data_IF_269850259991
#
_entry.id   IF_269850259991
#
_cell.length_a   1.000
_cell.length_b   1.000
_cell.length_c   1.000
_cell.angle_alpha   90.00
_cell.angle_beta   90.00
_cell.angle_gamma   90.00
#
_symmetry.space_group_name_H-M   'P 1'
#
loop_
_entity.id
_entity.type
_entity.pdbx_description
1 polymer ?
#
# COMPACT_ATOMS: atom_id res chain seq x y z
N UNK A 1 -27.33 -25.69 -19.72
CA UNK A 1 -25.88 -25.72 -19.26
C UNK A 1 -25.04 -24.75 -19.19
N UNK A 2 -25.86 -23.06 -19.40
CA UNK A 2 -24.74 -22.27 -19.99
C UNK A 2 -25.26 -21.31 -18.47
N UNK A 3 -25.90 -21.36 -17.94
CA UNK A 3 -26.34 -20.85 -16.91
C UNK A 3 -25.36 -21.15 -15.43
N UNK A 4 -25.10 -22.48 -15.09
CA UNK A 4 -24.18 -23.01 -14.07
C UNK A 4 -22.81 -22.60 -14.06
N UNK A 5 -22.34 -22.24 -15.37
CA UNK A 5 -20.92 -21.88 -15.60
C UNK A 5 -20.87 -19.85 -15.48
N UNK A 6 -21.66 -19.81 -15.84
CA UNK A 6 -22.02 -17.61 -15.27
C UNK A 6 -21.69 -17.82 -14.01
N UNK A 7 -23.23 -18.59 -13.10
CA UNK A 7 -22.49 -18.44 -11.59
C UNK A 7 -21.35 -18.77 -11.12
N UNK A 8 -20.67 -19.82 -11.19
CA UNK A 8 -19.36 -20.63 -10.58
C UNK A 8 -17.94 -19.02 -11.20
N UNK A 9 -18.27 -18.53 -12.25
CA UNK A 9 -17.24 -17.53 -12.98
C UNK A 9 -17.40 -16.09 -11.99
N UNK A 10 -18.55 -15.95 -11.50
CA UNK A 10 -18.91 -14.86 -10.64
C UNK A 10 -18.74 -14.67 -9.32
N UNK A 11 -19.00 -15.68 -8.69
CA UNK A 11 -18.53 -16.38 -7.45
C UNK A 11 -16.69 -16.20 -7.15
N UNK A 12 -16.25 -16.46 -8.17
CA UNK A 12 -14.52 -16.82 -8.32
C UNK A 12 -14.49 -15.39 -8.39
N UNK A 13 -14.85 -14.61 -9.25
CA UNK A 13 -14.00 -13.19 -9.61
C UNK A 13 -14.84 -12.36 -8.14
N UNK A 14 -15.80 -12.50 -7.50
CA UNK A 14 -15.83 -11.92 -5.51
C UNK A 14 -14.85 -12.18 -4.83
N UNK A 15 -14.48 -14.07 -5.38
CA UNK A 15 -13.19 -14.20 -3.77
C UNK A 15 -12.86 -13.57 -4.15
N UNK A 16 -11.63 -13.34 -5.31
CA UNK A 16 -10.66 -12.31 -5.47
C UNK A 16 -10.50 -11.07 -5.67
N UNK A 17 -11.59 -10.39 -5.35
CA UNK A 17 -11.73 -8.99 -4.94
C UNK A 17 -11.81 -9.05 -3.34
N UNK A 18 -12.45 -9.98 -2.53
CA UNK A 18 -12.59 -10.45 -1.02
C UNK A 18 -10.99 -10.49 -0.79
N UNK A 19 -10.36 -11.03 -1.27
CA UNK A 19 -8.53 -11.01 -1.45
C UNK A 19 -7.65 -10.06 -1.26
N UNK A 20 -8.52 -9.30 -2.67
CA UNK A 20 -7.07 -7.99 -2.83
C UNK A 20 -7.81 -6.92 -1.55
N UNK A 21 -8.76 -6.84 -1.05
CA UNK A 21 -9.05 -6.30 -0.21
C UNK A 21 -8.40 -6.24 1.52
N UNK A 22 -8.39 -7.90 1.46
CA UNK A 22 -8.21 -8.34 2.46
C UNK A 22 -6.48 -7.91 2.57
N UNK A 23 -5.91 -8.06 1.42
CA UNK A 23 -4.16 -7.58 1.12
C UNK A 23 -4.25 -6.13 1.06
N UNK A 24 -5.19 -5.38 1.21
CA UNK A 24 -4.90 -3.98 1.30
C UNK A 24 -4.96 -3.65 2.54
N UNK A 25 -6.10 -4.30 3.40
CA UNK A 25 -6.04 -4.27 5.01
C UNK A 25 -4.90 -4.93 5.44
N UNK A 26 -4.17 -5.87 4.96
CA UNK A 26 -2.86 -6.26 6.10
C UNK A 26 -1.99 -5.07 5.81
N UNK A 27 -2.04 -4.39 4.40
CA UNK A 27 -0.96 -3.15 4.23
C UNK A 27 -0.88 -2.24 4.60
N UNK A 28 -2.02 -2.10 5.17
CA UNK A 28 -2.37 -0.94 5.91
C UNK A 28 -1.94 -0.84 7.34
N UNK A 29 -2.14 -2.66 7.96
CA UNK A 29 -0.86 -2.84 9.18
C UNK A 29 -0.02 -2.90 8.88
N UNK A 30 0.60 -3.09 7.82
CA UNK A 30 2.37 -3.17 7.80
C UNK A 30 2.78 -2.16 7.91
N UNK A 31 2.40 -0.77 7.07
CA UNK A 31 2.32 0.39 7.43
C UNK A 31 2.63 1.16 9.04
N UNK A 32 1.25 0.90 9.52
CA UNK A 32 1.39 0.87 11.13
C UNK A 32 2.44 -0.19 11.88
N UNK A 33 2.61 -1.02 11.20
CA UNK A 33 4.10 -1.61 12.15
C UNK A 33 5.61 -0.93 11.74
N UNK A 34 5.09 -0.19 10.54
CA UNK A 34 6.79 0.32 10.06
C UNK A 34 6.91 1.51 10.57
N UNK A 35 5.91 2.55 10.62
CA UNK A 35 5.62 3.86 11.98
C UNK A 35 6.06 3.27 13.35
N UNK A 36 5.21 2.68 14.02
CA UNK A 36 5.78 2.23 15.40
C UNK A 36 7.33 2.17 15.90
N UNK A 37 7.72 0.94 14.61
CA UNK A 37 9.17 0.90 14.62
C UNK A 37 9.88 1.39 14.42
N UNK A 38 9.44 2.56 13.91
CA UNK A 38 10.61 3.49 13.68
C UNK A 38 10.50 4.54 14.69
N UNK A 39 9.26 5.51 15.08
CA UNK A 39 9.33 5.60 16.45
C UNK A 39 9.84 5.44 17.45
N UNK A 40 9.92 3.79 17.36
CA UNK A 40 11.18 3.56 18.78
C UNK A 40 12.38 3.50 18.27
N UNK A 41 12.13 3.20 17.26
CA UNK A 41 14.14 3.47 16.74
C UNK A 41 14.30 5.12 16.57
N UNK A 42 13.85 5.90 16.47
CA UNK A 42 14.46 7.20 16.43
C UNK A 42 14.00 7.78 18.38
N UNK A 43 13.47 7.12 19.33
CA UNK A 43 13.35 7.23 20.36
C UNK A 43 14.73 7.12 20.99
N UNK A 44 15.59 6.08 20.73
CA UNK A 44 16.94 5.46 21.03
C UNK A 44 17.72 6.88 20.70
N UNK A 45 17.61 8.16 19.83
CA UNK A 45 18.13 9.02 19.74
C UNK A 45 19.28 9.15 20.49
N UNK A 46 20.61 9.58 20.75
CA UNK A 46 21.21 9.53 20.01
C UNK A 46 22.11 8.16 19.27
N UNK A 47 21.89 7.11 20.41
CA UNK A 47 22.41 5.68 20.56
C UNK A 47 21.42 4.67 19.35
N UNK A 48 21.08 5.17 18.22
CA UNK A 48 20.01 4.74 17.23
C UNK A 48 20.27 2.97 17.16
N UNK A 49 19.31 2.12 17.68
CA UNK A 49 19.62 0.73 17.21
C UNK A 49 19.55 0.20 15.75
N UNK A 50 20.27 0.70 15.09
CA UNK A 50 20.27 0.10 13.96
C UNK A 50 19.75 -1.53 13.71
N UNK A 51 21.03 -2.27 14.64
CA UNK A 51 20.43 -3.51 13.68
C UNK A 51 19.09 -3.99 14.03
N UNK A 52 18.46 -3.34 14.76
CA UNK A 52 17.25 -4.20 15.08
C UNK A 52 15.92 -3.48 13.78
N UNK A 53 16.49 -1.88 13.87
CA UNK A 53 15.37 -1.34 12.74
C UNK A 53 16.06 -2.11 11.21
N UNK A 54 16.85 -2.05 11.30
CA UNK A 54 17.32 -2.81 9.71
C UNK A 54 16.75 -4.08 9.89
N UNK A 55 16.29 -5.12 10.80
CA UNK A 55 15.58 -6.67 10.97
C UNK A 55 14.06 -6.31 10.27
N UNK A 56 13.83 -4.95 11.31
CA UNK A 56 12.32 -4.49 10.53
C UNK A 56 12.26 -4.15 9.48
N UNK A 57 12.95 -3.31 9.08
CA UNK A 57 12.49 -2.96 7.45
C UNK A 57 13.19 -4.50 6.60
N UNK A 58 13.73 -5.04 6.83
CA UNK A 58 13.80 -6.39 5.81
C UNK A 58 12.48 -7.52 6.17
N UNK A 59 11.90 -7.54 7.23
CA UNK A 59 10.85 -8.09 7.29
C UNK A 59 9.22 -7.64 6.67
N UNK A 60 9.22 -5.96 6.77
CA UNK A 60 8.26 -5.44 6.17
C UNK A 60 7.81 -5.62 4.74
N UNK A 61 9.52 -5.20 4.46
CA UNK A 61 10.23 -4.97 2.86
C UNK A 61 9.46 -6.53 2.23
N UNK A 62 9.49 -7.89 2.98
CA UNK A 62 9.30 -9.24 2.36
C UNK A 62 7.44 -9.04 2.25
N UNK A 63 7.16 -8.52 3.28
CA UNK A 63 5.20 -8.27 3.42
C UNK A 63 5.20 -7.39 2.59
N UNK A 64 5.69 -6.55 1.83
CA UNK A 64 4.95 -5.66 1.32
C UNK A 64 4.74 -6.19 -0.17
N UNK A 65 6.08 -7.26 -0.50
CA UNK A 65 6.84 -7.59 -1.87
C UNK A 65 5.70 -9.11 -1.94
N UNK A 66 5.55 -9.77 -0.89
CA UNK A 66 4.10 -10.67 -1.00
C UNK A 66 2.49 -10.17 -1.46
N UNK A 67 2.27 -9.30 -0.50
CA UNK A 67 1.29 -8.69 -0.98
C UNK A 67 0.97 -7.83 -2.39
N UNK A 68 2.09 -7.28 -2.41
CA UNK A 68 2.62 -6.86 -4.08
C UNK A 68 2.23 -8.12 -5.30
N UNK A 69 2.92 -8.94 -4.89
CA UNK A 69 2.85 -10.27 -6.09
C UNK A 69 1.31 -11.13 -6.24
N UNK A 70 0.83 -10.98 -4.86
CA UNK A 70 -0.68 -11.54 -4.48
C UNK A 70 -1.67 -10.84 -5.60
N UNK A 71 -1.56 -9.56 -5.73
CA UNK A 71 -2.21 -8.50 -5.98
C UNK A 71 -2.25 -8.67 -7.70
N UNK A 72 -0.65 -8.34 -8.05
CA UNK A 72 -0.59 -8.65 -9.41
C UNK A 72 -1.11 -10.21 -9.83
N UNK A 73 -1.31 -11.04 -9.15
CA UNK A 73 -2.12 -12.60 -9.93
C UNK A 73 -3.24 -12.03 -9.71
N UNK A 74 -3.64 -11.95 -8.59
CA UNK A 74 -5.35 -11.41 -8.88
C UNK A 74 -5.64 -10.14 -9.75
N UNK A 75 -5.31 -8.86 -10.06
CA UNK A 75 -5.40 -8.39 -11.01
C UNK A 75 -5.68 -8.84 -12.87
N UNK A 76 -4.36 -10.37 -12.94
CA UNK A 76 -4.30 -10.69 -14.04
C UNK A 76 -5.68 -11.09 -14.59
N UNK A 77 -5.75 -12.24 -13.11
CA UNK A 77 -7.16 -13.49 -13.41
C UNK A 77 -8.44 -12.84 -13.68
N UNK A 78 -8.62 -11.17 -12.81
CA UNK A 78 -10.11 -10.65 -13.45
C UNK A 78 -9.94 -9.73 -14.38
N UNK A 79 -8.61 -9.05 -15.12
CA UNK A 79 -8.33 -8.97 -16.45
C UNK A 79 -8.83 -10.28 -17.57
N UNK A 80 -8.19 -11.13 -17.36
CA UNK A 80 -7.71 -12.29 -18.37
C UNK A 80 -8.81 -13.24 -18.37
N UNK A 81 -9.31 -13.79 -17.32
CA UNK A 81 -10.02 -15.37 -16.55
C UNK A 81 -11.28 -14.84 -17.03
N UNK A 82 -11.91 -13.38 -16.15
CA UNK A 82 -12.95 -12.81 -15.81
C UNK A 82 -13.69 -12.25 -16.55
N UNK A 83 -12.92 -11.13 -17.82
CA UNK A 83 -12.91 -10.33 -18.46
C UNK A 83 -13.52 -8.62 -17.80
N UNK A 84 -12.54 -8.64 -17.12
CA UNK A 84 -12.86 -7.48 -15.67
C UNK A 84 -11.78 -6.53 -16.04
N UNK A 85 -11.41 -5.68 -17.78
CA UNK A 85 -10.45 -5.39 -17.85
C UNK A 85 -10.86 -3.38 -17.02
N UNK A 86 -11.60 -3.11 -16.65
CA UNK A 86 -11.82 -1.58 -15.97
C UNK A 86 -11.23 -2.24 -14.29
N UNK A 87 -12.03 -3.05 -13.45
CA UNK A 87 -11.28 -3.35 -12.45
C UNK A 87 -9.89 -3.75 -12.15
N UNK A 88 -9.44 -4.47 -13.29
CA UNK A 88 -8.08 -4.57 -13.59
C UNK A 88 -7.02 -3.46 -13.72
N UNK A 89 -7.50 -2.31 -14.48
CA UNK A 89 -6.87 -0.89 -14.25
C UNK A 89 -7.02 -0.35 -13.31
N UNK A 90 -7.88 -0.15 -12.21
CA UNK A 90 -8.14 0.36 -10.93
C UNK A 90 -6.93 -0.18 -10.04
N UNK A 91 -6.64 -1.56 -9.88
CA UNK A 91 -5.85 -2.48 -9.21
C UNK A 91 -4.52 -2.15 -9.29
N UNK A 92 -4.26 -1.53 -10.75
CA UNK A 92 -2.83 -1.02 -11.07
C UNK A 92 -2.73 0.05 -10.54
N UNK A 93 -3.57 0.92 -10.84
CA UNK A 93 -3.54 2.22 -10.62
C UNK A 93 -3.19 2.48 -9.18
N UNK A 94 -3.81 1.39 -7.79
CA UNK A 94 -3.60 1.19 -6.42
C UNK A 94 -2.05 0.63 -6.87
N UNK A 95 -2.00 -0.15 -7.29
CA UNK A 95 -0.25 -0.91 -6.58
C UNK A 95 0.72 0.52 -7.22
N UNK A 96 0.59 1.38 -8.18
CA UNK A 96 1.42 2.34 -8.58
C UNK A 96 1.36 3.76 -7.63
N UNK A 97 0.43 3.91 -7.49
CA UNK A 97 0.13 4.81 -5.73
C UNK A 97 0.63 4.31 -4.75
N UNK A 98 0.77 2.69 -4.30
CA UNK A 98 1.22 2.52 -3.19
C UNK A 98 2.32 1.90 -3.48
N UNK A 99 3.06 2.01 -4.49
CA UNK A 99 4.61 1.79 -4.53
C UNK A 99 5.52 3.13 -4.29
N UNK A 100 4.63 4.43 -4.81
CA UNK A 100 4.68 5.71 -4.47
C UNK A 100 5.31 6.14 -2.95
N UNK A 101 3.65 5.59 -1.99
CA UNK A 101 3.32 5.72 -1.05
C UNK A 101 4.53 5.49 0.20
N UNK A 102 5.11 3.82 -0.46
CA UNK A 102 5.85 2.86 0.03
C UNK A 102 7.94 4.29 -0.31
N UNK A 103 7.28 4.68 -0.70
CA UNK A 103 9.05 5.71 -1.95
C UNK A 103 8.75 6.84 -0.54
N UNK A 104 7.85 7.53 -0.57
CA UNK A 104 7.75 8.96 0.16
C UNK A 104 7.73 8.39 1.47
N UNK A 105 6.97 7.14 1.92
CA UNK A 105 6.93 7.12 3.46
C UNK A 105 8.78 6.40 4.32
N UNK A 106 9.54 6.10 3.20
CA UNK A 106 11.14 5.92 3.70
C UNK A 106 11.58 7.01 3.75
N UNK A 107 11.22 8.21 2.25
CA UNK A 107 11.90 9.44 2.40
C UNK A 107 11.13 10.14 3.38
N UNK A 108 10.19 9.80 4.20
CA UNK A 108 9.46 10.44 5.47
C UNK A 108 10.13 10.52 6.42
N UNK A 109 11.16 9.23 6.72
CA UNK A 109 11.59 8.97 8.10
C UNK A 109 12.94 9.27 7.88
N UNK A 110 13.71 9.47 6.41
CA UNK A 110 15.08 10.00 6.32
C UNK A 110 14.56 11.43 6.96
N UNK A 111 13.94 12.53 6.32
CA UNK A 111 13.70 13.60 6.37
C UNK A 111 13.68 13.61 8.30
N UNK A 112 12.98 12.91 8.98
CA UNK A 112 12.16 13.10 10.13
C UNK A 112 13.69 12.80 10.94
N UNK A 113 14.65 12.13 10.47
CA UNK A 113 15.90 11.69 10.97
C UNK A 113 16.41 12.79 11.26
N UNK A 114 17.16 13.00 9.94
CA UNK A 114 17.76 14.34 9.53
C UNK A 114 16.99 15.79 10.60
N UNK A 115 15.45 16.19 10.49
CA UNK A 115 15.07 16.61 11.44
C UNK A 115 16.00 16.64 13.50
N UNK A 116 16.11 15.63 13.66
CA UNK A 116 16.43 15.21 14.99
C UNK A 116 17.89 15.00 15.19
N UNK A 117 18.08 14.72 13.91
CA UNK A 117 19.80 14.80 14.15
C UNK A 117 20.84 16.38 13.87
N UNK A 118 19.92 17.21 13.41
CA UNK A 118 20.57 18.23 13.37
C UNK A 118 19.33 19.22 13.12
N UNK A 119 18.74 19.37 14.52
CA UNK A 119 17.42 19.98 14.75
C UNK A 119 17.57 22.20 14.49
N UNK A 120 18.72 22.88 13.88
CA UNK A 120 18.99 24.08 13.73
C UNK A 120 19.17 24.22 12.11
N UNK A 121 19.17 22.96 11.68
CA UNK A 121 18.87 23.35 10.13
C UNK A 121 17.11 23.02 9.57
N UNK A 122 16.95 24.27 9.64
CA UNK A 122 15.81 24.42 9.02
C UNK A 122 14.93 23.58 7.69
N UNK A 123 16.05 23.53 7.03
CA UNK A 123 16.00 23.14 5.81
C UNK A 123 15.19 21.83 5.71
N UNK A 124 15.92 20.71 6.65
CA UNK A 124 15.10 19.41 6.66
C UNK A 124 13.85 19.40 7.39
N UNK A 125 13.45 20.48 8.11
CA UNK A 125 11.85 20.23 8.44
C UNK A 125 11.38 20.99 7.43
N UNK A 126 11.21 21.85 6.58
CA UNK A 126 10.83 22.20 5.22
C UNK A 126 10.42 20.72 4.02
N UNK A 127 11.72 19.92 3.91
CA UNK A 127 11.75 19.11 2.75
C UNK A 127 10.89 18.05 3.64
N UNK A 128 10.64 17.76 4.97
CA UNK A 128 10.10 16.90 5.95
C UNK A 128 8.60 17.40 5.53
N UNK A 129 8.21 18.81 5.56
CA UNK A 129 6.76 19.25 5.64
C UNK A 129 6.11 18.57 4.22
N UNK A 130 6.97 18.55 3.25
CA UNK A 130 7.20 18.42 1.28
C UNK A 130 6.74 17.04 1.35
N UNK A 131 7.81 16.25 2.06
CA UNK A 131 7.38 15.05 2.08
C UNK A 131 5.86 14.18 2.34
N UNK A 132 5.60 15.31 3.66
CA UNK A 132 3.84 14.46 4.32
C UNK A 132 2.92 15.39 3.50
N UNK A 133 3.61 16.76 2.75
CA UNK A 133 2.24 16.72 1.87
C UNK A 133 2.30 15.74 0.38
N UNK A 134 2.85 15.17 -0.05
CA UNK A 134 3.01 14.13 -0.87
C UNK A 134 2.47 13.29 -0.46
N UNK A 135 2.74 12.65 0.64
CA UNK A 135 2.51 11.65 1.23
C UNK A 135 0.69 11.44 1.38
N UNK A 136 0.27 12.70 1.96
CA UNK A 136 -1.40 12.83 1.82
C UNK A 136 -1.85 12.40 0.57
N UNK A 137 -1.72 13.26 -0.44
CA UNK A 137 -1.60 13.41 -1.66
C UNK A 137 -2.42 12.17 -2.90
N UNK A 138 -1.01 11.11 -2.39
CA UNK A 138 -1.07 9.59 -2.68
C UNK A 138 -1.78 8.97 -1.77
N UNK A 139 -2.37 9.08 -0.35
CA UNK A 139 -3.63 8.40 0.02
C UNK A 139 -4.44 8.73 -0.11
N UNK A 140 -4.93 9.74 -0.33
CA UNK A 140 -6.46 10.81 -1.33
C UNK A 140 -6.52 10.00 -2.35
N UNK A 141 -5.24 9.68 -3.20
CA UNK A 141 -5.29 9.11 -4.73
C UNK A 141 -5.91 7.51 -4.39
N UNK A 142 -5.12 6.77 -3.13
CA UNK A 142 -5.52 5.28 -3.30
C UNK A 142 -6.94 5.37 -3.05
N UNK A 143 -7.57 5.92 -1.79
CA UNK A 143 -8.83 6.18 -1.36
C UNK A 143 -10.20 6.55 -2.69
N UNK A 144 -9.35 7.18 -3.24
CA UNK A 144 -10.43 7.48 -4.33
C UNK A 144 -10.43 6.60 -5.60
N UNK A 145 -9.35 5.84 -5.91
CA UNK A 145 -9.50 4.40 -6.62
C UNK A 145 -9.74 3.03 -5.84
N UNK A 146 -9.46 3.30 -4.82
CA UNK A 146 -10.66 1.99 -4.13
C UNK A 146 -12.17 2.61 -3.73
N UNK A 147 -12.58 3.69 -3.59
CA UNK A 147 -13.89 3.71 -3.96
C UNK A 147 -14.45 3.96 -5.66
N UNK A 148 -13.70 4.41 -6.75
CA UNK A 148 -14.22 4.14 -7.87
C UNK A 148 -13.85 2.03 -8.40
N UNK A 149 -12.72 1.68 -7.79
CA UNK A 149 -13.30 0.19 -7.78
C UNK A 149 -14.84 -0.25 -7.09
N UNK A 150 -14.81 0.22 -6.20
CA UNK A 150 -16.09 -0.20 -4.99
C UNK A 150 -17.56 -0.28 -6.01
N UNK A 151 -17.10 0.78 -6.88
CA UNK A 151 -18.70 1.50 -7.82
C UNK A 151 -18.30 0.23 -9.13
N UNK A 152 -17.30 0.16 -9.86
CA UNK A 152 -16.92 -1.11 -10.79
C UNK A 152 -17.26 -2.15 -10.57
N UNK A 153 -17.38 -2.54 -9.37
CA UNK A 153 -17.93 -3.69 -8.93
C UNK A 153 -18.94 -4.10 -8.38
N UNK A 154 -19.78 -2.61 -8.10
CA UNK A 154 -21.32 -2.87 -7.58
C UNK A 154 -21.99 -4.45 -8.19
N UNK A 155 -22.43 -4.35 -9.66
CA UNK A 155 -22.93 -4.62 -10.38
C UNK A 155 -22.90 -6.38 -10.40
N UNK A 156 -21.20 -6.64 -9.67
CA UNK A 156 -21.01 -8.19 -9.20
C UNK A 156 -21.84 -8.70 -8.08
N UNK A 157 -22.29 -7.66 -7.62
CA UNK A 157 -23.27 -8.35 -6.19
C UNK A 157 -24.46 -8.10 -5.84
N UNK A 158 -25.21 -7.82 -7.34
CA UNK A 158 -26.58 -8.03 -8.34
C UNK A 158 -27.04 -9.53 -8.66
#
# INVERSE_FOLDING_TARGET
MHTIQKGNMVSNALDLLKKFYALQEERVQTYQLFDEGFQAYLAGAPEYNFPMYRQLVHEITETFKNISEEIIGIEKKLRQDHGLPAVGNYIVKIQDDEKLKLELTAKLQIDTQNVVDFPEDDSYKEGMQSTKQSLRQVIDRINDHLEELKYETEDLYT
#
